data_IF_440814126651
#
_entry.id   IF_440814126651
#
_cell.length_a   1.000
_cell.length_b   1.000
_cell.length_c   1.000
_cell.angle_alpha   90.00
_cell.angle_beta   90.00
_cell.angle_gamma   90.00
#
_symmetry.space_group_name_H-M   'P 1'
#
loop_
_entity.id
_entity.type
_entity.pdbx_description
1 polymer ?
2 non-polymer ?
3 non-polymer ?
4 non-polymer ?
5 water ?
#
# COMPACT_ATOMS: atom_id res chain seq x y z
N UNK A 9 -7.91 -13.23 -19.62
CA UNK A 9 -7.42 -13.70 -18.28
C UNK A 9 -8.48 -13.89 -17.22
N UNK A 10 -8.48 -15.01 -16.52
CA UNK A 10 -9.48 -15.24 -15.49
C UNK A 10 -9.08 -14.50 -14.19
N UNK A 11 -10.04 -14.22 -13.35
CA UNK A 11 -9.87 -13.56 -12.07
C UNK A 11 -8.74 -14.24 -11.32
N UNK A 12 -8.84 -15.55 -11.20
CA UNK A 12 -7.84 -16.35 -10.51
C UNK A 12 -6.49 -16.11 -11.17
N UNK A 13 -6.47 -16.09 -12.48
CA UNK A 13 -5.19 -15.84 -13.16
C UNK A 13 -4.70 -14.42 -12.95
N UNK A 14 -5.60 -13.47 -12.80
CA UNK A 14 -5.22 -12.10 -12.55
C UNK A 14 -4.55 -12.04 -11.18
N UNK A 15 -5.13 -12.67 -10.17
CA UNK A 15 -4.59 -12.70 -8.85
C UNK A 15 -3.20 -13.33 -8.80
N UNK A 16 -3.03 -14.45 -9.45
CA UNK A 16 -1.77 -15.18 -9.50
C UNK A 16 -0.67 -14.30 -10.09
N UNK A 17 -0.93 -13.50 -11.11
CA UNK A 17 0.10 -12.66 -11.68
C UNK A 17 0.39 -11.49 -10.73
N UNK A 18 -0.61 -11.03 -9.99
CA UNK A 18 -0.37 -9.94 -9.04
C UNK A 18 0.57 -10.49 -7.94
N UNK A 19 0.26 -11.70 -7.50
CA UNK A 19 1.00 -12.39 -6.47
C UNK A 19 2.45 -12.48 -6.91
N UNK A 20 2.70 -12.92 -8.14
CA UNK A 20 4.07 -13.04 -8.60
C UNK A 20 4.64 -11.66 -8.91
N UNK A 21 3.77 -10.64 -9.01
CA UNK A 21 4.41 -9.34 -9.30
C UNK A 21 4.90 -8.67 -8.03
N UNK A 22 4.62 -9.16 -6.83
CA UNK A 22 5.10 -8.45 -5.64
C UNK A 22 6.57 -8.12 -5.78
N UNK A 23 6.92 -6.90 -5.43
CA UNK A 23 8.29 -6.43 -5.49
C UNK A 23 9.12 -7.19 -4.46
N UNK A 24 10.41 -7.33 -4.69
CA UNK A 24 11.32 -7.95 -3.77
C UNK A 24 11.46 -7.01 -2.56
N UNK A 25 11.92 -7.45 -1.42
CA UNK A 25 12.09 -6.55 -0.28
C UNK A 25 13.43 -5.86 -0.54
N UNK A 26 13.60 -4.83 0.23
CA UNK A 26 14.77 -3.96 0.15
C UNK A 26 15.77 -4.21 1.26
N UNK A 27 17.04 -4.12 0.94
CA UNK A 27 18.14 -4.32 1.85
C UNK A 27 18.39 -3.06 2.68
N UNK A 28 17.93 -3.05 3.93
CA UNK A 28 18.17 -1.92 4.79
C UNK A 28 18.43 -2.42 6.23
N UNK A 29 18.67 -1.39 7.05
CA UNK A 29 18.93 -1.70 8.45
C UNK A 29 18.92 -0.46 9.32
N UNK A 30 18.66 -0.73 10.59
CA UNK A 30 18.62 0.26 11.64
C UNK A 30 20.08 0.54 12.03
N UNK A 31 20.37 1.80 12.21
CA UNK A 31 21.71 2.22 12.65
C UNK A 31 21.79 1.63 14.05
N UNK A 32 22.93 1.14 14.51
CA UNK A 32 22.99 0.57 15.86
C UNK A 32 22.59 1.54 16.97
N UNK A 33 23.08 2.78 16.96
CA UNK A 33 22.75 3.73 18.03
C UNK A 33 21.29 4.18 17.91
N UNK A 34 20.76 4.73 18.97
CA UNK A 34 19.40 5.24 19.04
C UNK A 34 19.16 6.26 17.93
N UNK A 35 18.00 6.18 17.31
CA UNK A 35 17.66 7.10 16.23
C UNK A 35 17.67 8.56 16.63
N UNK A 36 17.99 9.42 15.65
CA UNK A 36 17.95 10.85 15.79
C UNK A 36 17.04 11.33 14.63
N UNK A 37 16.56 12.54 14.67
CA UNK A 37 15.75 13.06 13.59
C UNK A 37 16.46 12.84 12.25
N UNK A 38 17.77 13.04 12.22
CA UNK A 38 18.50 12.87 10.97
C UNK A 38 18.60 11.44 10.52
N UNK A 39 18.95 10.56 11.44
CA UNK A 39 19.12 9.17 10.98
C UNK A 39 17.75 8.53 10.71
N UNK A 40 16.69 8.87 11.41
CA UNK A 40 15.40 8.26 11.07
C UNK A 40 14.96 8.78 9.69
N UNK A 41 15.03 10.07 9.43
CA UNK A 41 14.61 10.52 8.09
C UNK A 41 15.53 10.02 7.00
N UNK A 42 16.80 9.84 7.34
CA UNK A 42 17.75 9.31 6.35
C UNK A 42 17.30 7.89 5.98
N UNK A 43 17.03 7.01 6.95
CA UNK A 43 16.58 5.64 6.73
C UNK A 43 15.27 5.52 5.95
N UNK A 44 14.28 6.30 6.36
CA UNK A 44 12.98 6.26 5.67
C UNK A 44 13.13 6.67 4.22
N UNK A 45 13.87 7.76 4.02
CA UNK A 45 14.12 8.28 2.66
C UNK A 45 14.88 7.28 1.84
N UNK A 46 15.97 6.66 2.30
CA UNK A 46 16.65 5.67 1.45
C UNK A 46 15.72 4.51 1.13
N UNK A 47 14.99 4.05 2.12
CA UNK A 47 14.04 2.95 1.92
C UNK A 47 13.06 3.29 0.80
N UNK A 48 12.42 4.47 0.93
CA UNK A 48 11.42 4.81 -0.10
C UNK A 48 12.04 4.84 -1.48
N UNK A 49 13.27 5.34 -1.54
CA UNK A 49 13.88 5.43 -2.88
C UNK A 49 13.96 4.09 -3.53
N UNK A 50 14.44 3.11 -2.78
CA UNK A 50 14.53 1.77 -3.36
C UNK A 50 13.13 1.21 -3.58
N UNK A 51 12.17 1.49 -2.65
CA UNK A 51 10.83 0.94 -2.95
C UNK A 51 10.24 1.59 -4.20
N UNK A 52 10.55 2.86 -4.41
CA UNK A 52 9.99 3.55 -5.59
C UNK A 52 10.51 2.92 -6.89
N UNK A 53 11.74 2.40 -6.92
CA UNK A 53 12.28 1.75 -8.10
C UNK A 53 11.50 0.46 -8.37
N UNK A 54 11.35 -0.33 -7.28
CA UNK A 54 10.61 -1.58 -7.42
C UNK A 54 9.13 -1.31 -7.73
N UNK A 55 8.59 -0.21 -7.24
CA UNK A 55 7.16 0.04 -7.54
C UNK A 55 6.97 0.15 -9.05
N UNK A 56 7.87 0.85 -9.73
CA UNK A 56 7.74 1.01 -11.20
C UNK A 56 7.75 -0.35 -11.89
N UNK A 57 8.64 -1.28 -11.49
CA UNK A 57 8.66 -2.58 -12.15
C UNK A 57 7.39 -3.36 -11.82
N UNK A 58 6.87 -3.11 -10.59
CA UNK A 58 5.66 -3.86 -10.22
C UNK A 58 4.50 -3.45 -11.11
N UNK A 59 4.30 -2.14 -11.25
CA UNK A 59 3.19 -1.67 -12.04
C UNK A 59 3.34 -2.19 -13.47
N UNK A 60 4.58 -2.25 -13.95
CA UNK A 60 4.75 -2.77 -15.33
C UNK A 60 4.33 -4.23 -15.45
N UNK A 61 4.30 -4.97 -14.34
CA UNK A 61 3.86 -6.36 -14.40
C UNK A 61 2.34 -6.47 -14.29
N UNK A 62 1.60 -5.39 -14.07
CA UNK A 62 0.14 -5.51 -13.95
C UNK A 62 -0.32 -5.73 -15.40
N UNK A 63 -1.11 -6.73 -15.66
CA UNK A 63 -1.60 -7.07 -16.98
C UNK A 63 -2.37 -5.92 -17.62
N UNK A 64 -1.82 -5.36 -18.70
CA UNK A 64 -2.40 -4.27 -19.43
C UNK A 64 -1.78 -2.92 -19.11
N UNK A 65 -0.97 -2.80 -18.05
CA UNK A 65 -0.41 -1.50 -17.71
C UNK A 65 0.54 -0.96 -18.77
N UNK A 66 1.40 -1.79 -19.33
CA UNK A 66 2.34 -1.32 -20.36
C UNK A 66 1.68 -0.96 -21.68
N UNK A 67 0.46 -1.41 -21.91
CA UNK A 67 -0.29 -1.11 -23.13
C UNK A 67 -0.95 0.27 -23.01
N UNK A 68 -0.94 0.86 -21.81
CA UNK A 68 -1.49 2.20 -21.57
C UNK A 68 -0.47 3.18 -22.16
N UNK A 69 -0.87 4.38 -22.46
CA UNK A 69 0.09 5.36 -22.99
C UNK A 69 1.14 5.69 -21.93
N UNK A 70 2.37 5.96 -22.33
CA UNK A 70 3.45 6.25 -21.43
C UNK A 70 3.03 7.36 -20.47
N UNK A 71 2.40 8.41 -21.00
CA UNK A 71 1.90 9.52 -20.23
C UNK A 71 0.94 9.08 -19.12
N UNK A 72 -0.04 8.24 -19.40
CA UNK A 72 -0.96 7.76 -18.38
C UNK A 72 -0.22 6.93 -17.32
N UNK A 73 0.79 6.17 -17.77
CA UNK A 73 1.58 5.34 -16.90
C UNK A 73 2.26 6.20 -15.84
N UNK A 74 2.95 7.21 -16.33
CA UNK A 74 3.67 8.11 -15.45
C UNK A 74 2.68 8.86 -14.59
N UNK A 75 1.56 9.26 -15.20
CA UNK A 75 0.57 10.00 -14.41
C UNK A 75 0.11 9.16 -13.21
N UNK A 76 -0.30 7.91 -13.40
CA UNK A 76 -0.77 7.13 -12.24
C UNK A 76 0.22 6.91 -11.11
N UNK A 77 1.46 6.54 -11.48
CA UNK A 77 2.51 6.31 -10.49
C UNK A 77 2.78 7.59 -9.74
N UNK A 78 2.76 8.69 -10.46
CA UNK A 78 3.05 9.97 -9.85
C UNK A 78 2.00 10.50 -8.88
N UNK A 79 0.73 10.25 -9.16
CA UNK A 79 -0.28 10.76 -8.27
C UNK A 79 -0.62 9.86 -7.09
N UNK A 80 -0.39 8.57 -7.07
CA UNK A 80 -0.80 7.72 -5.97
C UNK A 80 0.40 6.90 -5.38
N UNK A 81 1.64 7.27 -5.57
CA UNK A 81 2.78 6.49 -5.06
C UNK A 81 2.84 6.42 -3.53
N UNK A 82 2.54 7.50 -2.81
CA UNK A 82 2.57 7.44 -1.36
C UNK A 82 1.49 6.51 -0.83
N UNK A 83 0.39 6.40 -1.52
CA UNK A 83 -0.71 5.52 -1.10
C UNK A 83 -0.30 4.06 -1.27
N UNK A 84 0.27 3.68 -2.40
CA UNK A 84 0.75 2.34 -2.67
C UNK A 84 1.80 1.99 -1.61
N UNK A 85 2.67 2.94 -1.23
CA UNK A 85 3.67 2.63 -0.19
C UNK A 85 2.99 2.38 1.17
N UNK A 86 2.04 3.24 1.53
CA UNK A 86 1.41 3.09 2.84
C UNK A 86 0.60 1.80 3.00
N UNK A 87 -0.11 1.46 1.94
CA UNK A 87 -0.91 0.23 2.07
C UNK A 87 0.04 -0.97 2.19
N UNK A 88 1.22 -0.89 1.60
CA UNK A 88 2.16 -2.06 1.69
C UNK A 88 2.68 -2.14 3.11
N UNK A 89 2.92 -0.97 3.71
CA UNK A 89 3.38 -0.81 5.08
C UNK A 89 2.30 -1.33 6.03
N UNK A 90 1.03 -1.05 5.69
CA UNK A 90 -0.03 -1.50 6.57
C UNK A 90 -0.16 -3.03 6.55
N UNK A 91 -0.10 -3.60 5.35
CA UNK A 91 -0.18 -5.01 5.17
C UNK A 91 1.01 -5.57 5.99
N UNK A 92 2.21 -5.02 5.76
CA UNK A 92 3.32 -5.65 6.51
C UNK A 92 3.12 -5.48 8.03
N UNK A 93 2.39 -4.48 8.51
CA UNK A 93 2.40 -4.37 9.98
C UNK A 93 1.13 -4.90 10.63
N UNK A 94 0.32 -5.55 9.81
CA UNK A 94 -1.00 -5.96 10.27
C UNK A 94 -1.08 -6.78 11.52
N UNK A 95 -0.20 -7.74 11.65
CA UNK A 95 -0.19 -8.59 12.83
C UNK A 95 0.73 -8.10 13.95
N UNK A 96 1.18 -6.86 13.99
CA UNK A 96 2.08 -6.34 14.99
C UNK A 96 1.73 -4.99 15.60
N UNK A 97 0.79 -5.03 16.53
CA UNK A 97 0.30 -3.91 17.29
C UNK A 97 1.41 -3.00 17.82
N UNK A 98 1.22 -1.70 17.63
CA UNK A 98 2.19 -0.71 18.05
C UNK A 98 3.51 -0.70 17.28
N UNK A 99 3.59 -1.37 16.14
CA UNK A 99 4.84 -1.40 15.36
C UNK A 99 4.65 -1.17 13.86
N UNK A 100 5.59 -0.42 13.28
CA UNK A 100 5.45 -0.18 11.83
C UNK A 100 6.55 -0.98 11.15
N UNK A 101 6.16 -1.96 10.34
CA UNK A 101 7.16 -2.75 9.65
C UNK A 101 7.58 -2.12 8.32
N UNK A 102 8.37 -1.05 8.34
CA UNK A 102 8.89 -0.39 7.14
C UNK A 102 9.65 -1.35 6.28
N UNK A 103 10.43 -2.33 6.73
CA UNK A 103 11.15 -3.28 5.93
C UNK A 103 11.51 -4.42 6.87
N UNK A 104 11.78 -5.60 6.37
CA UNK A 104 12.10 -6.77 7.17
C UNK A 104 13.04 -6.44 8.33
N UNK A 105 14.07 -5.68 8.09
CA UNK A 105 14.99 -5.34 9.19
C UNK A 105 14.95 -3.87 9.55
N UNK A 106 13.78 -3.25 9.32
CA UNK A 106 13.57 -1.84 9.62
C UNK A 106 12.17 -1.72 10.25
N UNK A 107 12.07 -2.29 11.42
CA UNK A 107 10.91 -2.37 12.29
C UNK A 107 10.97 -1.27 13.34
N UNK A 108 10.07 -0.31 13.33
CA UNK A 108 10.04 0.78 14.25
C UNK A 108 8.95 0.69 15.31
N UNK A 109 9.33 0.93 16.58
CA UNK A 109 8.31 0.94 17.64
C UNK A 109 7.53 2.25 17.49
N UNK A 110 6.25 2.22 17.84
CA UNK A 110 5.42 3.42 17.77
C UNK A 110 6.09 4.60 18.45
N UNK A 111 6.52 4.40 19.71
CA UNK A 111 7.16 5.43 20.50
C UNK A 111 8.39 6.02 19.81
N UNK A 112 9.00 5.33 18.85
CA UNK A 112 10.18 5.92 18.21
C UNK A 112 9.81 7.13 17.36
N UNK A 113 8.50 7.31 17.16
CA UNK A 113 7.99 8.44 16.41
C UNK A 113 8.40 9.78 17.01
N UNK A 114 8.60 9.83 18.32
CA UNK A 114 8.98 11.11 18.91
C UNK A 114 10.38 11.51 18.47
N UNK A 115 11.06 10.62 17.75
CA UNK A 115 12.41 10.95 17.31
C UNK A 115 12.36 11.99 16.20
N UNK A 116 11.22 12.27 15.58
CA UNK A 116 11.10 13.24 14.50
C UNK A 116 9.92 14.15 14.74
N UNK A 117 10.07 15.45 14.53
CA UNK A 117 8.95 16.35 14.78
C UNK A 117 7.77 16.15 13.84
N UNK A 118 6.61 15.89 14.42
CA UNK A 118 5.37 15.68 13.72
C UNK A 118 5.17 14.31 13.09
N UNK A 119 6.09 13.37 13.30
CA UNK A 119 5.91 12.05 12.67
C UNK A 119 5.03 11.17 13.54
N UNK A 120 5.07 11.44 14.83
CA UNK A 120 4.26 10.68 15.81
C UNK A 120 2.81 10.57 15.38
N UNK A 121 2.16 11.69 15.05
CA UNK A 121 0.75 11.60 14.67
C UNK A 121 0.52 10.82 13.38
N UNK A 122 1.43 10.92 12.40
CA UNK A 122 1.36 10.22 11.15
C UNK A 122 1.54 8.72 11.50
N UNK A 123 2.52 8.37 12.35
CA UNK A 123 2.69 6.98 12.71
C UNK A 123 1.36 6.44 13.28
N UNK A 124 0.78 7.24 14.20
CA UNK A 124 -0.47 6.87 14.84
C UNK A 124 -1.60 6.69 13.84
N UNK A 125 -1.71 7.54 12.84
CA UNK A 125 -2.78 7.37 11.84
C UNK A 125 -2.48 6.05 11.07
N UNK A 126 -1.20 5.79 10.74
CA UNK A 126 -0.92 4.53 10.05
C UNK A 126 -1.28 3.34 10.96
N UNK A 127 -0.93 3.39 12.23
CA UNK A 127 -1.24 2.28 13.11
C UNK A 127 -2.75 2.06 13.26
N UNK A 128 -3.54 3.12 13.34
CA UNK A 128 -4.99 3.00 13.49
C UNK A 128 -5.60 2.32 12.25
N UNK A 129 -5.26 2.83 11.07
CA UNK A 129 -5.82 2.24 9.85
C UNK A 129 -5.37 0.79 9.74
N UNK A 130 -4.15 0.50 10.12
CA UNK A 130 -3.65 -0.87 10.11
C UNK A 130 -4.54 -1.67 11.05
N UNK A 131 -4.81 -1.26 12.26
CA UNK A 131 -5.69 -1.98 13.14
C UNK A 131 -7.06 -2.20 12.50
N UNK A 132 -7.59 -1.27 11.75
CA UNK A 132 -8.91 -1.50 11.13
C UNK A 132 -8.83 -2.67 10.13
N UNK A 133 -7.72 -2.69 9.36
CA UNK A 133 -7.52 -3.76 8.40
C UNK A 133 -7.38 -5.07 9.18
N UNK A 134 -6.77 -5.04 10.34
CA UNK A 134 -6.62 -6.28 11.10
C UNK A 134 -7.98 -6.78 11.61
N UNK A 135 -8.78 -5.88 12.15
CA UNK A 135 -10.11 -6.21 12.62
C UNK A 135 -10.95 -6.81 11.48
N UNK A 136 -10.71 -6.32 10.28
CA UNK A 136 -11.49 -6.77 9.13
C UNK A 136 -11.02 -8.11 8.61
N UNK A 137 -9.91 -8.56 9.17
CA UNK A 137 -9.20 -9.78 8.85
C UNK A 137 -8.86 -9.77 7.37
N UNK A 138 -8.26 -8.67 6.94
CA UNK A 138 -7.85 -8.55 5.55
C UNK A 138 -6.91 -9.70 5.19
N UNK A 139 -7.20 -10.30 4.07
CA UNK A 139 -6.46 -11.36 3.46
C UNK A 139 -5.39 -10.79 2.49
N UNK A 140 -4.30 -11.56 2.38
CA UNK A 140 -3.21 -11.19 1.51
C UNK A 140 -3.74 -11.15 0.09
N UNK A 141 -4.64 -12.05 -0.28
CA UNK A 141 -5.08 -11.96 -1.68
C UNK A 141 -5.98 -10.75 -1.98
N UNK A 142 -6.64 -10.25 -0.92
CA UNK A 142 -7.50 -9.09 -1.16
C UNK A 142 -6.56 -7.87 -1.15
N UNK A 143 -5.47 -8.04 -0.36
CA UNK A 143 -4.54 -6.89 -0.32
C UNK A 143 -3.97 -6.67 -1.72
N UNK A 144 -3.66 -7.75 -2.41
CA UNK A 144 -3.14 -7.56 -3.77
C UNK A 144 -4.13 -6.82 -4.69
N UNK A 145 -5.42 -7.15 -4.63
CA UNK A 145 -6.30 -6.43 -5.60
C UNK A 145 -6.46 -4.96 -5.19
N UNK A 146 -6.58 -4.70 -3.91
CA UNK A 146 -6.83 -3.36 -3.34
C UNK A 146 -5.66 -2.46 -3.69
N UNK A 147 -4.43 -2.98 -3.61
CA UNK A 147 -3.25 -2.24 -3.95
C UNK A 147 -3.30 -1.84 -5.44
N UNK A 148 -3.62 -2.79 -6.31
CA UNK A 148 -3.68 -2.49 -7.73
C UNK A 148 -4.84 -1.50 -8.02
N UNK A 149 -5.94 -1.50 -7.31
CA UNK A 149 -7.04 -0.56 -7.51
C UNK A 149 -6.63 0.86 -7.09
N UNK A 150 -5.75 0.93 -6.06
CA UNK A 150 -5.32 2.29 -5.69
C UNK A 150 -4.57 2.90 -6.88
N UNK A 151 -3.62 2.19 -7.48
CA UNK A 151 -2.85 2.70 -8.61
C UNK A 151 -3.72 3.09 -9.80
N UNK A 152 -4.81 2.40 -10.08
CA UNK A 152 -5.64 2.61 -11.20
C UNK A 152 -6.93 3.41 -11.08
N UNK A 153 -7.53 3.62 -9.94
CA UNK A 153 -8.76 4.36 -9.83
C UNK A 153 -8.32 5.82 -9.88
N UNK A 154 -8.28 6.47 -11.05
CA UNK A 154 -7.87 7.89 -11.04
C UNK A 154 -9.03 8.81 -11.41
N UNK A 169 -8.67 6.43 -20.88
CA UNK A 169 -9.79 6.20 -19.98
C UNK A 169 -10.31 4.80 -20.28
N UNK A 170 -10.28 4.52 -21.57
CA UNK A 170 -10.75 3.26 -22.14
C UNK A 170 -9.99 2.01 -21.72
N UNK A 171 -8.73 1.82 -22.05
CA UNK A 171 -8.07 0.58 -21.62
C UNK A 171 -7.85 0.62 -20.10
N UNK A 172 -7.96 1.81 -19.52
CA UNK A 172 -7.76 1.98 -18.10
C UNK A 172 -8.98 1.44 -17.35
N UNK A 173 -10.15 1.81 -17.83
CA UNK A 173 -11.42 1.39 -17.29
C UNK A 173 -11.49 -0.12 -17.38
N UNK A 174 -10.90 -0.61 -18.46
CA UNK A 174 -10.92 -2.07 -18.68
C UNK A 174 -10.08 -2.74 -17.58
N UNK A 175 -8.90 -2.17 -17.38
CA UNK A 175 -7.98 -2.67 -16.37
C UNK A 175 -8.56 -2.64 -14.96
N UNK A 176 -9.22 -1.53 -14.63
CA UNK A 176 -9.82 -1.39 -13.29
C UNK A 176 -10.94 -2.42 -13.09
N UNK A 177 -11.72 -2.59 -14.15
CA UNK A 177 -12.81 -3.57 -14.09
C UNK A 177 -12.28 -4.97 -13.79
N UNK A 178 -11.17 -5.30 -14.46
CA UNK A 178 -10.53 -6.62 -14.30
C UNK A 178 -10.06 -6.86 -12.86
N UNK A 179 -9.50 -5.83 -12.22
CA UNK A 179 -9.03 -5.88 -10.85
C UNK A 179 -10.24 -6.01 -9.91
N UNK A 180 -11.28 -5.22 -10.23
CA UNK A 180 -12.49 -5.30 -9.42
C UNK A 180 -13.10 -6.68 -9.48
N UNK A 181 -13.16 -7.29 -10.70
CA UNK A 181 -13.72 -8.64 -10.80
C UNK A 181 -12.77 -9.58 -10.04
N UNK A 182 -11.47 -9.27 -10.06
CA UNK A 182 -10.58 -10.17 -9.28
C UNK A 182 -10.87 -9.95 -7.80
N UNK A 183 -11.18 -8.70 -7.34
CA UNK A 183 -11.44 -8.63 -5.87
C UNK A 183 -12.71 -9.38 -5.48
N UNK A 184 -13.75 -9.20 -6.30
CA UNK A 184 -15.02 -9.87 -6.06
C UNK A 184 -14.83 -11.40 -6.06
N UNK A 185 -14.04 -11.96 -6.95
CA UNK A 185 -13.81 -13.41 -6.99
C UNK A 185 -13.13 -13.83 -5.69
N UNK A 186 -12.15 -13.05 -5.22
CA UNK A 186 -11.50 -13.43 -3.97
C UNK A 186 -12.49 -13.38 -2.83
N UNK A 187 -13.37 -12.39 -2.82
CA UNK A 187 -14.31 -12.39 -1.67
C UNK A 187 -15.30 -13.56 -1.81
N UNK A 188 -15.70 -13.95 -3.02
CA UNK A 188 -16.65 -15.06 -3.16
C UNK A 188 -16.06 -16.33 -2.53
N UNK A 189 -14.79 -16.61 -2.75
CA UNK A 189 -14.13 -17.78 -2.20
C UNK A 189 -14.05 -17.80 -0.67
N UNK A 190 -14.51 -16.79 0.03
CA UNK A 190 -14.43 -16.79 1.49
C UNK A 190 -15.64 -17.52 2.08
N UNK A 191 -16.63 -17.79 1.24
CA UNK A 191 -17.86 -18.46 1.56
C UNK A 191 -18.96 -17.75 2.31
N UNK A 192 -18.83 -16.46 2.64
CA UNK A 192 -19.93 -15.79 3.36
C UNK A 192 -21.12 -15.64 2.44
N UNK A 193 -22.24 -15.14 2.90
CA UNK A 193 -23.41 -14.93 2.06
C UNK A 193 -23.20 -13.78 1.05
N UNK A 194 -24.11 -13.76 0.08
CA UNK A 194 -24.10 -12.79 -0.98
C UNK A 194 -24.12 -11.37 -0.41
N UNK A 195 -24.98 -11.17 0.60
CA UNK A 195 -25.07 -9.83 1.15
C UNK A 195 -23.79 -9.52 1.90
N UNK A 196 -23.23 -10.48 2.64
CA UNK A 196 -22.01 -10.20 3.38
C UNK A 196 -20.80 -9.99 2.46
N UNK A 197 -20.89 -10.48 1.24
CA UNK A 197 -19.83 -10.31 0.25
C UNK A 197 -19.90 -8.86 -0.27
N UNK A 198 -21.13 -8.38 -0.55
CA UNK A 198 -21.23 -6.98 -0.96
C UNK A 198 -20.70 -6.12 0.20
N UNK A 199 -21.20 -6.32 1.41
CA UNK A 199 -20.76 -5.52 2.54
C UNK A 199 -19.24 -5.49 2.71
N UNK A 200 -18.63 -6.66 2.52
CA UNK A 200 -17.20 -6.74 2.70
C UNK A 200 -16.51 -5.87 1.62
N UNK A 201 -17.04 -5.87 0.43
CA UNK A 201 -16.49 -5.11 -0.66
C UNK A 201 -16.52 -3.62 -0.31
N UNK A 202 -17.69 -3.15 0.11
CA UNK A 202 -17.91 -1.79 0.52
C UNK A 202 -16.94 -1.46 1.65
N UNK A 203 -16.72 -2.34 2.62
CA UNK A 203 -15.81 -2.00 3.71
C UNK A 203 -14.36 -1.92 3.23
N UNK A 204 -13.94 -2.81 2.33
CA UNK A 204 -12.54 -2.72 1.87
C UNK A 204 -12.35 -1.39 1.13
N UNK A 205 -13.16 -1.04 0.15
CA UNK A 205 -13.06 0.20 -0.59
C UNK A 205 -13.15 1.44 0.28
N UNK A 206 -13.98 1.46 1.31
CA UNK A 206 -14.04 2.65 2.17
C UNK A 206 -12.77 2.81 2.97
N UNK A 207 -12.01 1.74 3.19
CA UNK A 207 -10.76 1.83 3.92
C UNK A 207 -9.70 2.50 3.04
N UNK A 208 -9.76 2.29 1.72
CA UNK A 208 -8.79 2.94 0.84
C UNK A 208 -8.88 4.47 0.86
N UNK A 209 -10.07 4.98 1.23
CA UNK A 209 -10.17 6.44 1.24
C UNK A 209 -9.46 6.89 2.52
N UNK A 210 -9.32 6.04 3.53
CA UNK A 210 -8.57 6.46 4.70
C UNK A 210 -7.09 6.52 4.27
N UNK A 211 -6.61 5.54 3.48
CA UNK A 211 -5.22 5.55 3.06
C UNK A 211 -5.01 6.88 2.31
N UNK A 212 -5.92 7.30 1.44
CA UNK A 212 -5.78 8.56 0.72
C UNK A 212 -5.52 9.74 1.64
N UNK A 213 -6.32 9.83 2.69
CA UNK A 213 -6.22 10.88 3.70
C UNK A 213 -4.86 10.84 4.39
N UNK A 214 -4.40 9.69 4.87
CA UNK A 214 -3.09 9.62 5.54
C UNK A 214 -1.98 9.96 4.56
N UNK A 215 -2.11 9.60 3.28
CA UNK A 215 -1.08 9.94 2.31
C UNK A 215 -0.99 11.48 2.17
N UNK A 216 -2.14 12.16 2.11
CA UNK A 216 -2.14 13.61 2.01
C UNK A 216 -1.40 14.15 3.23
N UNK A 217 -1.72 13.75 4.44
CA UNK A 217 -1.00 14.30 5.59
C UNK A 217 0.49 13.95 5.61
N UNK A 218 0.84 12.75 5.18
CA UNK A 218 2.25 12.37 5.20
C UNK A 218 3.02 13.27 4.23
N UNK A 219 2.39 13.57 3.10
CA UNK A 219 3.01 14.42 2.10
C UNK A 219 3.26 15.83 2.66
N UNK A 220 2.21 16.44 3.18
CA UNK A 220 2.38 17.78 3.75
C UNK A 220 3.47 17.70 4.82
N UNK A 221 3.47 16.63 5.60
CA UNK A 221 4.49 16.48 6.63
C UNK A 221 5.90 16.51 6.00
N UNK A 222 6.00 15.93 4.81
CA UNK A 222 7.28 15.92 4.10
C UNK A 222 7.64 17.32 3.58
N UNK A 223 6.67 17.99 2.97
CA UNK A 223 6.88 19.30 2.39
C UNK A 223 7.43 20.24 3.45
N UNK A 224 6.66 20.47 4.49
CA UNK A 224 7.08 21.35 5.58
C UNK A 224 8.48 21.02 6.07
N UNK A 225 8.80 19.74 6.10
CA UNK A 225 10.08 19.23 6.55
C UNK A 225 11.27 19.55 5.66
N UNK A 226 11.25 18.99 4.45
CA UNK A 226 12.32 19.18 3.48
C UNK A 226 12.00 20.40 2.61
#
# INVERSE_FOLDING_TARGET
VKELLLSTLSPEQLVLTLLEAEPPNVLVSRPSMPFTEASMMMSLTKLADKELVHMIGWAKKIPGFVELSLLDQVRLLESCWMEVLMVGLMWRSIDHPGKLIFAPDLVLDRDEGKCVEGILEIFDMLLATTSRFRELKLQHKEYLCVKAMILLNSSMYPLASANQEAESSRKLTHLLNAVTDALVWVIAKSGISSQQQSVRLANLLMLLSHVRHISNKGMEHLLSMKCKNVVPVYDLLLEMLNAHLTRGYKSSISG
#
